data_IF_326221904688
#
_entry.id   IF_326221904688
#
_cell.length_a   1.000
_cell.length_b   1.000
_cell.length_c   1.000
_cell.angle_alpha   90.00
_cell.angle_beta   90.00
_cell.angle_gamma   90.00
#
_symmetry.space_group_name_H-M   'P 1'
#
loop_
_entity.id
_entity.type
_entity.pdbx_description
1 polymer ?
#
# COMPACT_ATOMS: atom_id res chain seq x y z
N UNK A 1 11.90 8.20 14.62
CA UNK A 1 11.59 7.11 13.20
C UNK A 1 12.75 6.00 13.75
N UNK A 2 12.51 4.18 13.41
CA UNK A 2 14.00 4.13 13.13
C UNK A 2 14.77 4.50 12.15
N UNK A 3 16.10 4.55 12.04
CA UNK A 3 16.83 4.74 10.81
C UNK A 3 16.67 3.82 9.60
N UNK A 4 15.55 2.68 9.89
CA UNK A 4 14.74 1.90 8.79
C UNK A 4 14.56 2.78 7.60
N UNK A 5 13.86 4.08 7.98
CA UNK A 5 12.87 4.62 6.60
C UNK A 5 13.79 6.02 6.58
N UNK A 6 15.12 6.62 7.42
CA UNK A 6 16.08 7.13 6.97
C UNK A 6 16.75 7.41 5.57
N UNK A 7 17.01 8.16 4.39
CA UNK A 7 17.71 7.81 3.29
C UNK A 7 19.24 8.06 3.43
N UNK A 8 19.73 8.12 4.89
CA UNK A 8 20.83 8.95 5.31
C UNK A 8 21.71 7.26 6.08
N UNK A 9 20.85 6.54 6.57
CA UNK A 9 21.84 5.35 7.46
C UNK A 9 22.72 4.81 6.88
N UNK A 10 23.57 4.48 7.07
CA UNK A 10 24.79 3.77 6.47
C UNK A 10 23.98 2.08 6.29
N UNK A 11 24.29 1.44 4.83
CA UNK A 11 23.28 0.38 4.67
C UNK A 11 23.68 -1.02 5.42
N UNK A 12 24.68 -1.13 6.48
CA UNK A 12 24.68 -2.20 7.54
C UNK A 12 23.85 -1.76 8.75
N UNK A 13 23.82 -0.76 9.02
CA UNK A 13 23.16 -0.25 10.08
C UNK A 13 21.58 -0.27 10.12
N UNK A 14 20.86 0.02 8.39
CA UNK A 14 19.77 -0.93 8.23
C UNK A 14 19.63 -1.68 8.20
N UNK A 15 20.19 -2.65 7.82
CA UNK A 15 20.11 -4.34 7.28
C UNK A 15 20.31 -4.63 9.35
N UNK A 16 20.94 -4.17 10.06
CA UNK A 16 21.18 -4.43 11.55
C UNK A 16 19.49 -4.29 12.24
N UNK A 17 19.00 -3.05 11.87
CA UNK A 17 17.60 -2.38 12.55
C UNK A 17 16.30 -3.49 12.01
N UNK A 18 16.82 -3.34 10.34
CA UNK A 18 15.82 -5.00 10.10
C UNK A 18 15.76 -6.02 10.63
N UNK A 19 16.89 -6.70 10.46
CA UNK A 19 17.43 -7.92 11.30
C UNK A 19 16.30 -8.08 12.89
N UNK A 20 16.64 -6.97 13.37
CA UNK A 20 16.36 -6.78 14.89
C UNK A 20 14.80 -6.91 14.85
N UNK A 21 14.40 -5.76 14.29
CA UNK A 21 12.64 -6.25 14.05
C UNK A 21 12.16 -7.28 13.26
N UNK A 22 12.98 -8.18 12.59
CA UNK A 22 12.58 -9.23 12.47
C UNK A 22 12.38 -10.11 13.70
N UNK A 23 13.11 -10.36 14.69
CA UNK A 23 13.70 -11.12 15.71
C UNK A 23 12.80 -10.19 16.70
N UNK A 24 12.05 -9.29 16.62
CA UNK A 24 11.40 -8.49 17.93
C UNK A 24 9.85 -9.13 17.59
N UNK A 25 9.64 -9.16 16.48
CA UNK A 25 8.33 -9.33 15.66
C UNK A 25 8.09 -11.01 16.12
N UNK A 26 8.55 -12.09 16.04
CA UNK A 26 8.76 -13.32 15.74
C UNK A 26 7.22 -13.96 16.49
N UNK A 27 6.77 -15.08 16.25
CA UNK A 27 6.96 -15.34 14.81
C UNK A 27 6.55 -14.68 13.47
N UNK A 28 6.04 -13.16 13.50
CA UNK A 28 5.20 -12.00 12.83
C UNK A 28 4.24 -11.58 13.40
N UNK A 29 4.07 -10.41 13.09
CA UNK A 29 3.12 -9.70 13.23
C UNK A 29 1.95 -9.31 12.63
N UNK A 30 0.71 -10.00 13.65
CA UNK A 30 -0.69 -10.03 13.05
C UNK A 30 -1.37 -8.31 12.02
N UNK A 31 -0.26 -7.16 12.95
CA UNK A 31 -1.31 -6.32 12.08
C UNK A 31 0.38 -5.31 11.90
N UNK A 32 0.00 -4.21 11.23
CA UNK A 32 1.36 -3.31 10.45
C UNK A 32 0.59 -1.87 10.88
N UNK A 33 0.58 -1.41 11.82
CA UNK A 33 -0.04 0.32 11.95
C UNK A 33 0.86 1.08 11.78
N UNK A 34 0.45 1.59 10.52
CA UNK A 34 0.84 3.03 9.78
C UNK A 34 0.27 4.11 10.17
N UNK A 35 1.26 4.89 11.34
CA UNK A 35 0.78 6.15 11.76
C UNK A 35 1.02 7.49 10.81
N UNK A 36 -0.10 8.16 10.34
CA UNK A 36 -0.28 9.44 9.68
C UNK A 36 -1.09 10.62 10.43
N UNK A 37 -0.46 11.49 9.77
CA UNK A 37 -1.69 12.91 10.61
C UNK A 37 -2.69 13.09 9.07
N UNK A 38 -3.81 13.28 9.73
CA UNK A 38 -4.58 13.92 8.25
C UNK A 38 -4.25 15.00 7.99
N UNK A 39 -4.60 14.99 6.68
CA UNK A 39 -4.39 15.88 5.84
C UNK A 39 -2.88 16.24 5.44
N UNK A 40 -2.26 15.67 5.92
CA UNK A 40 -0.55 15.83 5.74
C UNK A 40 0.23 14.34 5.03
N UNK A 41 -1.05 13.42 4.46
CA UNK A 41 -0.41 12.33 4.05
C UNK A 41 0.92 12.94 2.49
N UNK A 42 2.45 12.53 2.73
CA UNK A 42 3.12 13.07 1.74
C UNK A 42 3.51 12.05 1.17
N UNK A 43 4.65 12.82 -0.08
CA UNK A 43 5.35 11.76 -0.46
C UNK A 43 6.27 10.66 0.56
N UNK A 44 7.27 11.12 1.55
CA UNK A 44 7.75 10.36 2.21
C UNK A 44 7.01 9.11 2.73
N UNK A 45 5.51 9.99 3.26
CA UNK A 45 5.07 8.38 3.85
C UNK A 45 4.55 7.61 3.18
N UNK A 46 4.40 7.60 1.41
CA UNK A 46 4.32 6.90 0.65
C UNK A 46 5.62 5.96 0.22
N UNK A 47 7.08 6.50 0.52
CA UNK A 47 8.34 6.10 0.40
C UNK A 47 8.08 5.16 1.72
N UNK A 48 7.83 5.72 3.05
CA UNK A 48 7.68 4.80 3.90
C UNK A 48 7.18 3.42 3.72
N UNK A 49 5.79 3.20 3.33
CA UNK A 49 4.88 2.12 2.80
C UNK A 49 5.58 1.33 1.72
N UNK A 50 6.69 2.06 0.95
CA UNK A 50 7.14 1.49 0.20
C UNK A 50 8.01 0.37 0.59
N UNK A 51 8.54 1.00 1.36
CA UNK A 51 9.75 0.25 2.41
C UNK A 51 9.31 -0.64 3.10
N UNK A 52 8.24 -0.76 4.04
CA UNK A 52 7.75 -1.72 4.52
C UNK A 52 7.02 -2.89 3.78
N UNK A 53 6.78 -2.41 2.29
CA UNK A 53 6.86 -3.64 1.54
C UNK A 53 7.83 -4.06 1.44
N UNK A 54 9.59 -3.51 0.76
CA UNK A 54 10.89 -4.02 0.54
C UNK A 54 11.18 -4.99 1.66
N UNK A 55 10.79 -4.49 2.94
CA UNK A 55 10.82 -5.02 4.11
C UNK A 55 10.64 -6.42 4.51
N UNK A 56 9.26 -6.50 4.45
CA UNK A 56 7.78 -7.33 4.73
C UNK A 56 7.71 -8.52 3.28
N UNK A 57 7.72 -7.69 2.10
CA UNK A 57 7.34 -8.62 1.05
C UNK A 57 6.03 -7.78 0.50
N UNK A 58 5.81 -8.07 -0.56
CA UNK A 58 4.49 -7.76 -1.14
C UNK A 58 3.57 -8.62 -0.61
N UNK A 59 1.87 -7.78 -0.49
CA UNK A 59 1.37 -8.36 0.64
C UNK A 59 1.56 -8.09 2.01
N UNK A 60 2.56 -7.17 2.25
CA UNK A 60 1.98 -6.80 3.89
C UNK A 60 1.00 -5.84 3.64
N UNK A 61 1.19 -4.96 2.48
CA UNK A 61 -0.29 -4.19 2.49
C UNK A 61 -1.80 -4.45 3.34
N UNK A 62 -2.01 -6.18 3.47
CA UNK A 62 -2.97 -7.18 3.92
C UNK A 62 -2.89 -6.81 5.42
N UNK A 63 -1.99 -6.78 5.68
CA UNK A 63 -1.75 -7.02 7.11
C UNK A 63 -1.80 -4.94 8.06
N UNK A 64 -1.85 -4.13 6.89
CA UNK A 64 -1.98 -2.56 7.31
C UNK A 64 -3.25 -2.19 7.83
N UNK A 65 -3.36 -1.08 8.94
CA UNK A 65 -4.18 -0.41 9.35
C UNK A 65 -3.61 0.63 9.32
N UNK A 66 -4.48 2.11 8.72
CA UNK A 66 -3.77 3.49 8.62
C UNK A 66 -4.42 3.88 10.43
N UNK A 67 -3.72 4.17 10.70
CA UNK A 67 -4.10 5.13 11.80
C UNK A 67 -4.14 6.67 11.60
N UNK A 68 -4.97 7.80 11.61
CA UNK A 68 -4.62 8.90 11.57
C UNK A 68 -4.78 9.50 12.77
N UNK A 69 -3.73 10.29 12.50
CA UNK A 69 -3.55 11.18 13.99
C UNK A 69 -4.65 12.54 13.84
N UNK A 70 -4.61 13.41 14.45
CA UNK A 70 -5.33 14.98 14.43
C UNK A 70 -6.42 14.47 13.86
N UNK A 71 -7.47 13.60 14.39
CA UNK A 71 -8.92 13.62 14.02
C UNK A 71 -9.73 15.14 14.70
N UNK A 72 -9.17 15.87 15.42
CA UNK A 72 -9.37 17.33 15.52
C UNK A 72 -9.57 18.38 14.36
N UNK A 73 -8.97 17.85 13.35
CA UNK A 73 -9.09 18.63 11.86
C UNK A 73 -10.03 18.46 10.96
N UNK A 74 -10.84 17.38 11.42
CA UNK A 74 -12.25 17.50 10.74
C UNK A 74 -13.27 17.89 11.08
N UNK A 75 -12.95 18.65 12.24
CA UNK A 75 -13.68 19.90 12.49
C UNK A 75 -15.35 19.61 12.65
N UNK A 76 -15.48 17.94 12.85
CA UNK A 76 -16.96 16.86 13.13
C UNK A 76 -17.61 16.73 11.53
N UNK A 77 -16.16 16.92 10.73
CA UNK A 77 -16.29 15.95 9.49
C UNK A 77 -16.33 14.44 9.69
N UNK A 78 -16.72 13.66 8.85
CA UNK A 78 -16.82 12.21 8.61
C UNK A 78 -15.32 12.27 7.94
N UNK A 79 -14.59 10.90 8.69
CA UNK A 79 -13.44 10.00 8.36
C UNK A 79 -13.64 9.61 7.11
N UNK A 80 -14.76 8.98 6.75
CA UNK A 80 -15.00 8.05 5.43
C UNK A 80 -15.25 9.62 3.91
N UNK A 81 -15.81 10.48 4.82
CA UNK A 81 -15.83 11.64 3.59
C UNK A 81 -14.57 12.03 3.19
N UNK A 82 -13.78 12.28 4.29
CA UNK A 82 -12.42 12.89 3.98
C UNK A 82 -11.70 12.18 3.01
N UNK A 83 -11.69 10.69 3.49
CA UNK A 83 -11.13 9.56 2.60
C UNK A 83 -11.95 9.25 1.21
N UNK A 84 -12.83 9.35 1.12
CA UNK A 84 -13.47 9.28 -0.22
C UNK A 84 -13.20 10.25 -0.98
N UNK A 85 -12.93 11.64 -0.66
CA UNK A 85 -13.17 12.28 -1.24
C UNK A 85 -11.44 13.50 -1.29
N UNK A 86 -10.80 12.53 -0.79
CA UNK A 86 -9.42 13.41 -0.54
C UNK A 86 -8.64 13.45 -1.91
N UNK A 87 -8.27 14.69 -2.48
CA UNK A 87 -7.17 14.83 -3.92
C UNK A 87 -6.33 13.91 -4.03
N UNK A 88 -5.30 13.06 -2.85
CA UNK A 88 -4.39 13.01 -2.76
C UNK A 88 -4.47 11.35 -3.27
N UNK A 89 -3.60 10.93 -4.43
CA UNK A 89 -3.97 9.50 -5.32
C UNK A 89 -3.15 8.80 -4.44
N UNK A 90 -2.33 9.31 -3.85
CA UNK A 90 -1.53 8.14 -3.12
C UNK A 90 -1.67 7.94 -1.87
N UNK A 91 -2.59 8.25 -1.24
CA UNK A 91 -3.39 8.15 0.11
C UNK A 91 -4.41 7.07 -0.64
N UNK A 92 -5.41 7.52 -1.41
CA UNK A 92 -6.21 6.78 -2.13
C UNK A 92 -6.09 5.62 -2.70
N UNK A 93 -4.98 5.22 -3.01
CA UNK A 93 -3.98 3.84 -3.56
C UNK A 93 -3.77 3.15 -2.38
N UNK A 94 -2.99 3.83 -1.19
CA UNK A 94 -2.81 2.99 0.08
C UNK A 94 -3.80 2.43 0.74
N UNK A 95 -5.23 3.30 0.72
CA UNK A 95 -6.47 2.81 1.41
C UNK A 95 -7.31 1.59 0.96
N UNK A 96 -6.89 1.86 -0.37
CA UNK A 96 -7.21 0.70 -1.19
C UNK A 96 -6.52 -0.72 -0.77
N UNK A 97 -5.35 -0.50 -1.22
CA UNK A 97 -3.84 -1.64 -1.11
C UNK A 97 -4.66 -2.33 0.47
N UNK A 98 -4.87 -1.43 1.62
CA UNK A 98 -4.97 -1.90 2.98
C UNK A 98 -6.45 -1.86 3.32
N UNK A 99 -7.20 -2.65 2.03
CA UNK A 99 -8.40 -2.78 2.50
C UNK A 99 -9.44 -2.16 3.14
N UNK A 100 -9.10 -0.95 2.99
CA UNK A 100 -10.32 0.14 3.96
C UNK A 100 -10.35 0.21 5.12
N UNK A 101 -9.09 -0.23 5.64
CA UNK A 101 -8.57 -0.50 7.10
C UNK A 101 -7.61 0.86 7.73
N UNK A 102 -8.62 1.92 8.47
CA UNK A 102 -8.51 2.78 9.00
C UNK A 102 -9.33 3.55 9.91
N UNK A 103 -8.65 4.05 11.24
CA UNK A 103 -9.06 4.74 12.27
C UNK A 103 -8.44 6.02 12.64
N UNK A 104 -9.24 6.75 13.40
CA UNK A 104 -8.42 8.34 13.13
C UNK A 104 -8.48 8.22 15.14
N UNK A 105 -7.42 9.00 15.60
CA UNK A 105 -7.24 9.66 16.85
C UNK A 105 -7.05 11.03 17.14
N UNK A 106 -8.14 11.86 17.77
CA UNK A 106 -7.92 13.29 18.39
C UNK A 106 -6.83 12.79 19.30
N UNK A 107 -5.83 13.65 19.24
CA UNK A 107 -4.69 14.03 20.50
C UNK A 107 -5.32 14.63 21.29
N UNK A 108 -6.12 15.02 21.30
CA UNK A 108 -6.72 16.05 22.54
C UNK A 108 -7.72 15.41 23.43
N UNK A 109 -7.84 14.22 22.79
CA UNK A 109 -9.19 13.46 23.63
C UNK A 109 -8.70 12.94 25.02
N UNK A 110 -9.71 13.06 25.46
CA UNK A 110 -9.48 12.36 27.27
C UNK A 110 -10.75 11.72 27.74
N UNK A 111 -9.98 10.97 28.72
CA UNK A 111 -11.60 10.41 29.28
C UNK A 111 -11.65 9.09 28.60
N UNK A 112 -13.27 9.30 28.45
CA UNK A 112 -14.13 8.39 27.64
C UNK A 112 -13.93 8.51 25.91
N UNK A 113 -13.70 9.44 26.07
CA UNK A 113 -13.57 9.65 23.85
C UNK A 113 -12.23 8.35 23.73
N UNK A 114 -11.15 8.73 24.97
CA UNK A 114 -9.78 8.36 24.10
C UNK A 114 -10.06 6.64 24.57
N UNK A 115 -10.82 6.09 25.43
CA UNK A 115 -11.27 5.06 25.66
C UNK A 115 -12.06 4.04 24.49
N UNK A 116 -13.11 5.17 23.41
CA UNK A 116 -13.48 4.89 22.58
C UNK A 116 -12.81 4.77 21.17
N UNK A 117 -11.88 5.51 21.49
CA UNK A 117 -10.79 5.50 20.21
C UNK A 117 -10.01 4.45 19.88
N UNK A 118 -9.44 4.03 20.78
CA UNK A 118 -8.87 2.91 21.15
C UNK A 118 -9.55 1.72 21.02
N UNK A 119 -10.91 1.86 21.62
CA UNK A 119 -12.21 0.25 20.70
C UNK A 119 -12.02 0.84 19.67
N UNK A 120 -12.14 1.76 19.06
CA UNK A 120 -12.47 1.72 17.45
C UNK A 120 -11.25 1.15 16.88
N UNK A 121 -9.85 1.22 17.10
CA UNK A 121 -8.97 0.58 16.50
C UNK A 121 -9.11 -0.84 16.81
N UNK A 122 -9.31 -0.85 18.24
CA UNK A 122 -9.05 -2.61 18.49
C UNK A 122 -9.84 -3.36 17.55
N UNK A 123 -11.27 -2.72 17.21
CA UNK A 123 -12.14 -3.77 16.52
C UNK A 123 -11.71 -3.48 14.60
N UNK A 124 -11.19 -2.44 14.02
CA UNK A 124 -10.73 -2.51 13.18
C UNK A 124 -9.19 -3.66 12.70
N UNK A 125 -8.79 -3.99 14.37
CA UNK A 125 -8.08 -5.02 14.45
C UNK A 125 -8.32 -6.09 14.36
N UNK A 126 -9.21 -6.49 15.05
CA UNK A 126 -10.07 -7.86 15.30
C UNK A 126 -10.76 -8.14 14.03
N UNK A 127 -11.09 -7.15 13.92
CA UNK A 127 -12.04 -7.46 11.98
C UNK A 127 -10.32 -7.57 10.89
N UNK A 128 -9.53 -7.70 11.06
CA UNK A 128 -8.15 -8.05 10.03
C UNK A 128 -8.03 -9.32 10.20
N UNK A 129 -8.14 -9.32 11.85
CA UNK A 129 -7.37 -11.24 12.40
C UNK A 129 -8.43 -12.13 12.22
N UNK A 130 -9.70 -11.88 12.24
CA UNK A 130 -10.80 -12.37 11.90
C UNK A 130 -10.53 -12.68 10.04
N UNK A 131 -10.25 -11.83 9.29
CA UNK A 131 -10.27 -12.13 7.98
C UNK A 131 -9.19 -12.92 7.42
N UNK A 132 -7.98 -12.86 8.38
CA UNK A 132 -6.75 -13.60 8.45
C UNK A 132 -6.78 -15.01 9.41
N UNK A 133 -8.10 -15.36 9.49
CA UNK A 133 -8.66 -16.21 10.17
C UNK A 133 -6.98 -16.66 11.67
N UNK A 134 -6.36 -15.43 11.90
CA UNK A 134 -5.66 -15.67 13.13
C UNK A 134 -4.32 -15.50 12.60
N UNK A 135 -4.13 -15.55 11.41
CA UNK A 135 -3.03 -16.05 10.88
C UNK A 135 -1.82 -14.88 10.53
N UNK A 136 -0.77 -14.69 10.99
CA UNK A 136 0.08 -13.88 10.98
C UNK A 136 0.92 -13.22 9.73
N UNK A 137 1.26 -12.47 9.16
CA UNK A 137 2.56 -11.98 8.29
C UNK A 137 3.50 -12.81 8.84
N UNK A 138 3.83 -13.76 7.73
CA UNK A 138 5.05 -14.80 8.12
C UNK A 138 6.00 -14.66 6.60
N UNK A 139 7.07 -15.00 6.46
CA UNK A 139 8.23 -15.20 5.29
C UNK A 139 9.42 -15.54 5.84
N UNK A 140 10.11 -16.42 4.93
CA UNK A 140 11.44 -16.90 5.35
C UNK A 140 12.34 -16.53 6.58
N UNK A 141 12.46 -15.24 6.79
CA UNK A 141 13.21 -14.39 7.37
C UNK A 141 13.03 -14.42 9.17
N UNK A 142 11.45 -14.39 9.34
CA UNK A 142 10.65 -14.94 10.45
C UNK A 142 11.20 -15.98 10.68
N UNK A 143 10.82 -17.17 9.88
CA UNK A 143 11.49 -18.78 10.12
C UNK A 143 13.19 -18.32 10.65
N UNK A 144 13.76 -17.96 10.04
CA UNK A 144 15.40 -17.80 10.09
C UNK A 144 15.35 -16.79 11.49
N UNK A 145 14.56 -15.95 11.71
CA UNK A 145 14.75 -15.28 13.43
C UNK A 145 13.99 -15.97 14.29
N UNK A 146 13.55 -16.94 14.32
CA UNK A 146 12.92 -17.97 15.32
C UNK A 146 14.04 -18.91 15.51
N UNK A 147 14.68 -19.51 14.46
CA UNK A 147 15.80 -20.63 14.59
C UNK A 147 16.77 -20.04 15.64
N UNK A 148 16.91 -18.67 14.99
CA UNK A 148 18.47 -17.82 15.61
C UNK A 148 18.35 -17.94 17.30
N UNK A 149 16.76 -17.68 17.65
CA UNK A 149 16.81 -17.35 18.70
C UNK A 149 16.38 -19.00 19.66
N UNK A 150 16.37 -19.68 18.77
CA UNK A 150 16.13 -21.34 19.75
C UNK A 150 17.30 -21.67 19.64
N UNK A 151 18.54 -21.44 18.61
CA UNK A 151 20.11 -21.42 19.29
C UNK A 151 20.40 -20.75 20.37
N UNK A 152 19.70 -19.93 21.14
CA UNK A 152 20.79 -19.17 22.37
C UNK A 152 21.38 -17.79 21.73
N UNK A 153 20.81 -17.56 20.70
CA UNK A 153 21.07 -16.29 19.84
C UNK A 153 21.99 -15.13 20.26
N UNK A 154 23.46 -15.77 20.69
CA UNK A 154 24.34 -14.73 20.62
C UNK A 154 24.67 -13.58 20.32
N UNK A 155 24.31 -12.53 20.71
CA UNK A 155 24.62 -11.31 20.05
C UNK A 155 25.97 -11.10 19.09
N UNK A 156 26.43 -11.61 19.64
CA UNK A 156 27.97 -11.75 18.57
C UNK A 156 28.71 -13.43 17.98
N UNK A 157 27.64 -13.61 17.10
CA UNK A 157 28.31 -14.79 16.83
C UNK A 157 28.40 -14.44 15.32
N UNK A 158 29.16 -16.16 14.25
CA UNK A 158 28.58 -16.65 13.23
C UNK A 158 27.39 -16.76 12.58
N UNK A 159 25.99 -17.19 13.79
CA UNK A 159 24.63 -17.38 13.49
C UNK A 159 24.58 -16.06 13.05
N UNK A 160 24.26 -15.07 13.69
CA UNK A 160 23.77 -12.97 13.65
C UNK A 160 24.29 -13.16 12.11
N UNK A 161 25.75 -13.05 11.68
CA UNK A 161 26.67 -12.86 10.36
C UNK A 161 25.53 -13.72 9.48
N UNK A 162 25.67 -14.93 9.28
CA UNK A 162 24.73 -15.48 8.44
C UNK A 162 23.35 -15.12 8.23
N UNK A 163 23.02 -14.89 9.37
CA UNK A 163 21.64 -14.51 9.37
C UNK A 163 21.10 -12.63 8.85
N UNK A 164 22.21 -12.06 9.03
CA UNK A 164 22.27 -10.89 8.61
C UNK A 164 22.33 -10.64 6.90
N UNK A 165 23.14 -11.36 6.45
CA UNK A 165 23.28 -11.92 5.21
C UNK A 165 22.51 -12.48 4.47
N UNK A 166 21.40 -13.29 5.21
CA UNK A 166 20.06 -13.59 4.36
C UNK A 166 19.23 -12.43 4.49
N UNK A 167 18.80 -11.90 5.87
CA UNK A 167 18.36 -10.09 5.81
C UNK A 167 18.56 -9.39 4.17
N UNK A 168 19.67 -9.02 4.72
CA UNK A 168 20.34 -8.45 2.74
C UNK A 168 19.84 -8.70 1.49
N UNK A 169 20.30 -10.29 1.53
CA UNK A 169 19.78 -10.55 -0.07
C UNK A 169 18.10 -10.82 0.22
N UNK A 170 17.40 -11.18 0.94
CA UNK A 170 16.00 -11.58 0.80
C UNK A 170 15.37 -9.93 0.72
N UNK A 171 15.80 -8.99 1.34
CA UNK A 171 15.41 -7.28 0.94
C UNK A 171 15.37 -6.97 -0.20
N UNK A 172 17.02 -7.19 -0.68
CA UNK A 172 17.37 -7.09 -2.02
C UNK A 172 16.10 -7.55 -2.99
N UNK A 173 16.46 -8.98 -2.96
CA UNK A 173 14.82 -9.76 -3.87
C UNK A 173 13.77 -8.75 -3.16
N UNK A 174 13.33 -9.26 -2.41
CA UNK A 174 11.94 -8.55 -2.50
C UNK A 174 11.80 -7.01 -2.99
N UNK A 175 12.68 -6.43 -2.88
CA UNK A 175 12.58 -5.08 -3.57
C UNK A 175 12.57 -4.98 -5.08
N UNK A 176 13.71 -5.96 -5.68
CA UNK A 176 13.72 -5.95 -6.97
C UNK A 176 12.26 -6.68 -7.69
N UNK A 177 11.80 -8.09 -6.91
CA UNK A 177 10.37 -7.95 -7.14
C UNK A 177 9.24 -7.19 -7.36
N UNK A 178 9.26 -6.25 -5.99
CA UNK A 178 8.20 -5.08 -6.12
C UNK A 178 9.03 -4.32 -7.76
N UNK A 179 10.08 -3.50 -7.76
CA UNK A 179 10.29 -2.83 -9.39
C UNK A 179 9.55 -3.62 -10.84
N UNK A 180 10.13 -4.94 -10.05
CA UNK A 180 9.17 -6.00 -11.63
C UNK A 180 7.67 -5.61 -11.83
N UNK A 181 6.89 -5.83 -10.67
CA UNK A 181 5.35 -5.90 -10.23
C UNK A 181 5.06 -4.30 -10.42
N UNK A 182 5.34 -3.24 -10.52
CA UNK A 182 5.25 -1.94 -10.86
C UNK A 182 5.33 -1.65 -12.45
N UNK A 183 6.46 -2.52 -12.94
CA UNK A 183 6.85 -2.39 -14.39
C UNK A 183 5.88 -3.04 -15.40
N UNK A 184 5.66 -4.37 -14.29
CA UNK A 184 4.57 -5.02 -15.07
C UNK A 184 3.20 -4.46 -15.39
N UNK A 185 2.86 -3.81 -13.87
CA UNK A 185 1.36 -3.05 -13.76
C UNK A 185 1.67 -2.06 -15.02
N UNK A 186 2.37 -1.19 -14.74
CA UNK A 186 2.29 0.15 -15.90
C UNK A 186 2.64 0.04 -17.00
N UNK A 187 2.83 -1.54 -17.70
CA UNK A 187 2.56 -2.09 -18.89
C UNK A 187 1.61 -2.70 -19.38
N UNK A 188 0.62 -3.35 -18.62
CA UNK A 188 -0.86 -3.59 -18.67
C UNK A 188 -1.37 -2.32 -18.29
N UNK A 189 -1.70 -1.47 -18.31
CA UNK A 189 -2.15 0.07 -17.94
C UNK A 189 -1.89 0.42 -19.44
N UNK A 190 -1.05 0.64 -19.62
CA UNK A 190 -0.24 1.02 -21.10
C UNK A 190 -0.66 0.35 -22.50
N UNK A 191 -1.05 -0.87 -22.28
CA UNK A 191 -1.94 -1.76 -23.01
C UNK A 191 -3.20 -1.20 -23.36
N UNK A 192 -3.91 -1.52 -22.00
CA UNK A 192 -5.13 -0.94 -21.74
C UNK A 192 -5.43 0.67 -22.18
N UNK A 193 -5.15 1.33 -22.02
CA UNK A 193 -4.89 2.44 -22.59
C UNK A 193 -4.83 2.73 -24.46
N UNK A 194 -3.79 2.20 -24.88
CA UNK A 194 -3.69 1.52 -26.26
C UNK A 194 -5.22 1.24 -26.76
N UNK A 195 -5.63 0.04 -26.23
CA UNK A 195 -6.71 -0.85 -26.49
C UNK A 195 -7.64 -0.19 -26.79
N UNK A 196 -8.54 0.98 -25.52
CA UNK A 196 -9.02 1.81 -25.35
C UNK A 196 -9.22 2.95 -26.48
N UNK A 197 -7.80 3.50 -26.75
CA UNK A 197 -7.72 4.57 -27.93
C UNK A 197 -8.30 3.73 -29.15
N UNK A 198 -7.52 3.03 -29.63
CA UNK A 198 -8.30 2.05 -30.81
C UNK A 198 -9.45 1.81 -31.32
N UNK A 199 -10.54 1.32 -30.03
CA UNK A 199 -11.27 1.01 -30.10
C UNK A 199 -12.35 2.51 -30.04
N UNK A 200 -11.98 3.48 -29.84
CA UNK A 200 -12.62 4.79 -29.82
C UNK A 200 -12.85 5.20 -30.83
N UNK A 201 -10.98 5.24 -31.61
CA UNK A 201 -10.73 5.62 -33.00
C UNK A 201 -11.74 4.57 -33.88
N UNK A 202 -11.70 3.52 -34.11
CA UNK A 202 -12.39 2.40 -34.56
C UNK A 202 -14.19 3.03 -34.85
N UNK A 203 -14.61 3.44 -33.73
CA UNK A 203 -16.38 4.08 -33.27
C UNK A 203 -16.29 5.32 -33.81
N UNK A 204 -15.62 6.10 -34.08
CA UNK A 204 -15.35 7.26 -34.53
C UNK A 204 -15.16 7.79 -36.25
N UNK A 205 -14.58 6.48 -36.62
CA UNK A 205 -14.21 6.10 -38.19
C UNK A 205 -15.43 6.07 -38.80
N UNK A 206 -16.15 4.54 -38.14
CA UNK A 206 -17.93 4.08 -37.94
C UNK A 206 -18.78 5.65 -38.60
N UNK A 207 -18.54 6.02 -37.10
CA UNK A 207 -19.82 7.38 -37.28
C UNK A 207 -19.69 8.25 -38.37
N UNK A 208 -18.06 8.49 -38.68
CA UNK A 208 -18.08 9.61 -39.89
C UNK A 208 -18.49 8.80 -40.87
N UNK A 209 -18.54 7.30 -41.55
CA UNK A 209 -19.00 6.90 -41.98
C UNK A 209 -19.83 6.86 -42.48
N UNK A 210 -20.97 6.70 -41.65
CA UNK A 210 -22.31 6.50 -41.35
C UNK A 210 -22.95 7.99 -41.71
N UNK A 211 -22.11 9.23 -41.41
CA UNK A 211 -22.87 10.64 -41.58
C UNK A 211 -22.64 10.17 -43.61
N UNK A 212 -21.06 10.19 -43.67
CA UNK A 212 -20.87 10.42 -45.24
C UNK A 212 -22.02 9.27 -46.02
N UNK A 213 -22.61 8.50 -45.79
CA UNK A 213 -23.37 7.61 -46.52
C UNK A 213 -24.91 8.59 -46.68
N UNK A 214 -25.35 8.66 -45.06
CA UNK A 214 -26.29 9.11 -44.99
C UNK A 214 -26.29 10.47 -46.02
N UNK A 215 -25.16 11.61 -45.68
CA UNK A 215 -25.43 13.19 -46.86
C UNK A 215 -25.64 12.57 -48.34
N UNK A 216 -25.22 11.26 -48.61
CA UNK A 216 -25.04 11.24 -50.25
C UNK A 216 -26.45 10.63 -50.20
N UNK A 217 -27.03 9.74 -49.52
CA UNK A 217 -28.61 9.61 -49.58
C UNK A 217 -29.09 10.66 -50.01
N UNK A 218 -29.18 11.93 -49.02
CA UNK A 218 -30.10 12.76 -49.17
C UNK A 218 -29.21 13.56 -50.27
N UNK A 219 -28.61 13.33 -50.33
CA UNK A 219 -28.30 14.51 -52.04
C UNK A 219 -29.29 13.46 -53.20
N UNK A 220 -28.89 12.36 -53.27
CA UNK A 220 -29.78 11.46 -54.33
C UNK A 220 -30.77 11.72 -54.34
N UNK A 221 -31.64 11.78 -53.20
CA UNK A 221 -33.11 11.97 -53.08
C UNK A 221 -33.50 14.01 -53.37
N UNK A 222 -32.89 14.39 -53.48
CA UNK A 222 -33.01 15.42 -53.60
C UNK A 222 -32.51 16.21 -54.98
N UNK A 223 -31.69 15.43 -55.41
CA UNK A 223 -31.43 15.43 -57.45
C UNK A 223 -32.48 14.67 -57.98
N UNK A 224 -33.10 13.78 -57.19
CA UNK A 224 -33.94 13.08 -57.91
C UNK A 224 -35.78 13.27 -57.83
N UNK A 225 -35.89 14.58 -56.67
CA UNK A 225 -37.02 15.50 -56.54
C UNK A 225 -37.21 16.76 -57.71
N UNK A 226 -36.37 16.73 -58.24
CA UNK A 226 -35.82 18.16 -59.32
C UNK A 226 -35.88 17.88 -60.93
#
# INVERSE_FOLDING_TARGET
>A
MPPIFESRAQDQEVYENIGACYLLSVPGPHVLLLVTQLGHFTKQDAVAVTRVKEVFGAGAERYMVILFTHKEDLEGGSLDEYVANTDNLRLRRLVRECGRRYCAFNNRALGDEQREQLAQLMAVIEGLEQEHQGVFLTNELFSDAQMLLQMGGGAHGEGQRRYLDKVRLQVAKQKQDLKEAERNSAFKALLRLKAWIVSHVKIFVLLVLCLLIFLAIVIILCTHQG
#
